data_IF_594043215019
#
_entry.id   IF_594043215019
#
_cell.length_a   1.000
_cell.length_b   1.000
_cell.length_c   1.000
_cell.angle_alpha   90.00
_cell.angle_beta   90.00
_cell.angle_gamma   90.00
#
_symmetry.space_group_name_H-M   'P 1'
#
loop_
_entity.id
_entity.type
_entity.pdbx_description
1 polymer ?
#
# COMPACT_ATOMS: atom_id res chain seq x y z
N UNK A 1 18.10 15.36 36.57
CA UNK A 1 18.40 14.96 34.54
C UNK A 1 16.89 15.03 34.08
N UNK A 2 16.36 16.47 33.23
CA UNK A 2 15.40 16.19 32.83
C UNK A 2 15.30 15.31 31.30
N UNK A 3 14.48 14.65 30.75
CA UNK A 3 14.60 14.06 29.55
C UNK A 3 14.18 14.55 28.34
N UNK A 4 15.27 14.68 27.54
CA UNK A 4 15.14 14.93 26.16
C UNK A 4 14.05 14.87 25.63
N UNK A 5 13.13 15.13 24.84
CA UNK A 5 11.96 15.32 24.15
C UNK A 5 12.22 14.85 22.54
N UNK A 6 13.31 15.02 22.16
CA UNK A 6 13.73 15.22 20.63
C UNK A 6 13.21 13.79 20.40
N UNK A 7 14.03 12.18 20.78
CA UNK A 7 13.36 11.21 20.08
C UNK A 7 11.92 11.37 19.97
N UNK A 8 11.39 11.41 20.98
CA UNK A 8 9.70 11.24 20.78
C UNK A 8 9.16 11.91 19.76
N UNK A 9 9.85 13.51 19.65
CA UNK A 9 9.07 14.22 18.71
C UNK A 9 9.77 13.52 17.24
N UNK A 10 10.61 12.65 17.08
CA UNK A 10 11.03 12.16 15.23
C UNK A 10 10.26 11.20 15.25
N UNK A 11 9.63 10.15 16.42
CA UNK A 11 8.95 8.96 16.59
C UNK A 11 7.82 9.36 16.20
N UNK A 12 6.98 10.45 16.37
CA UNK A 12 5.50 11.46 16.06
C UNK A 12 5.60 11.58 14.64
N UNK A 13 6.69 12.30 13.97
CA UNK A 13 6.71 12.83 12.93
C UNK A 13 7.07 11.22 12.10
N UNK A 14 7.54 10.57 12.05
CA UNK A 14 8.08 9.30 11.58
C UNK A 14 6.67 8.36 11.00
N UNK A 15 5.98 8.94 12.55
CA UNK A 15 4.28 7.69 11.77
C UNK A 15 3.56 8.89 11.14
N UNK A 16 3.54 10.31 11.70
CA UNK A 16 2.62 11.15 10.73
C UNK A 16 2.86 11.05 9.06
N UNK A 17 4.24 10.88 8.70
CA UNK A 17 4.95 10.38 7.53
C UNK A 17 4.60 9.49 6.78
N UNK A 18 3.83 7.96 7.40
CA UNK A 18 4.04 7.40 6.81
C UNK A 18 2.83 6.74 5.76
N UNK A 19 3.01 7.51 4.54
CA UNK A 19 2.10 6.98 3.70
C UNK A 19 1.59 6.00 2.74
N UNK A 20 0.42 5.78 3.34
CA UNK A 20 0.35 4.12 2.07
C UNK A 20 0.51 4.38 1.26
N UNK A 21 1.57 3.03 1.18
CA UNK A 21 1.87 2.94 -0.07
C UNK A 21 0.73 2.66 -1.25
N UNK A 22 1.28 3.55 -1.80
CA UNK A 22 -0.31 3.42 -3.00
C UNK A 22 0.37 2.20 -3.95
N UNK A 23 -0.17 1.07 -4.16
CA UNK A 23 0.08 0.03 -5.51
C UNK A 23 0.28 0.79 -6.80
N UNK A 24 1.34 1.17 -7.37
CA UNK A 24 1.85 2.07 -8.13
C UNK A 24 0.48 1.79 -9.14
N UNK A 25 -0.06 3.01 -9.06
CA UNK A 25 -0.68 3.10 -10.52
C UNK A 25 -2.51 3.16 -10.56
N UNK A 26 -2.70 2.49 -9.64
CA UNK A 26 -4.52 2.05 -9.63
C UNK A 26 -4.95 2.78 -7.96
N UNK A 27 -6.10 4.07 -8.32
CA UNK A 27 -6.82 4.78 -7.65
C UNK A 27 -7.68 3.66 -6.96
N UNK A 28 -7.89 3.54 -5.57
CA UNK A 28 -8.60 2.89 -4.37
C UNK A 28 -10.10 3.42 -4.87
N UNK A 29 -11.12 2.79 -5.21
CA UNK A 29 -12.51 3.58 -5.30
C UNK A 29 -13.59 3.28 -4.00
N UNK A 30 -13.00 2.35 -2.71
CA UNK A 30 -13.64 1.76 -1.72
C UNK A 30 -12.67 0.17 -1.32
N UNK A 31 -14.00 -0.17 -0.53
CA UNK A 31 -13.37 -1.47 -0.45
C UNK A 31 -13.98 -2.94 -0.72
N UNK A 32 -13.42 -3.70 -1.08
CA UNK A 32 -13.89 -5.09 -1.13
C UNK A 32 -13.45 -6.34 0.11
N UNK A 33 -14.56 -6.09 0.61
CA UNK A 33 -13.86 -7.12 2.34
C UNK A 33 -13.15 -6.46 2.91
N UNK A 34 -11.61 -6.83 3.26
CA UNK A 34 -10.52 -6.28 3.40
C UNK A 34 -9.84 -5.42 2.38
N UNK A 35 -9.83 -5.53 1.76
CA UNK A 35 -8.99 -5.26 0.58
C UNK A 35 -9.63 -3.93 -0.12
N UNK A 36 -8.38 -2.94 -0.33
CA UNK A 36 -8.89 -1.77 -1.20
C UNK A 36 -9.70 -2.16 -2.65
N UNK A 37 -10.25 -1.93 -3.39
CA UNK A 37 -11.50 -1.72 -4.41
C UNK A 37 -10.33 -0.91 -5.51
N UNK A 38 -10.22 -1.66 -7.02
CA UNK A 38 -9.35 -0.65 -7.54
C UNK A 38 -10.06 -0.01 -8.70
N UNK A 39 -10.20 0.83 -9.18
CA UNK A 39 -10.67 1.48 -10.87
C UNK A 39 -9.82 0.25 -12.15
N UNK A 40 -10.08 -0.62 -12.26
CA UNK A 40 -9.57 -1.07 -13.49
C UNK A 40 -10.13 -1.28 -14.47
N UNK A 41 -10.52 -1.06 -15.50
CA UNK A 41 -11.53 -1.09 -17.10
C UNK A 41 -10.58 -2.31 -17.99
N UNK A 42 -11.20 -3.20 -18.27
CA UNK A 42 -10.40 -4.05 -19.52
C UNK A 42 -11.41 -3.64 -20.95
N UNK A 43 -10.63 -3.52 -22.01
CA UNK A 43 -10.84 -3.73 -23.17
C UNK A 43 -11.67 -5.02 -23.63
N UNK A 44 -12.99 -4.58 -24.82
CA UNK A 44 -13.80 -5.84 -25.12
C UNK A 44 -12.59 -7.12 -25.71
N UNK A 45 -12.96 -8.12 -25.29
CA UNK A 45 -12.03 -9.10 -25.88
C UNK A 45 -10.63 -9.57 -24.95
N UNK A 46 -10.52 -8.20 -23.84
CA UNK A 46 -9.26 -8.61 -23.30
C UNK A 46 -9.53 -8.62 -21.35
N UNK A 47 -8.90 -9.45 -20.95
CA UNK A 47 -8.97 -9.78 -19.14
C UNK A 47 -7.55 -9.13 -18.34
N UNK A 48 -7.46 -7.90 -17.72
CA UNK A 48 -6.76 -7.87 -16.48
C UNK A 48 -6.47 -8.63 -15.29
N UNK A 49 -5.42 -8.60 -15.22
CA UNK A 49 -4.91 -9.57 -14.29
C UNK A 49 -3.82 -8.93 -12.96
N UNK A 50 -4.59 -8.86 -11.86
CA UNK A 50 -3.74 -7.65 -11.20
C UNK A 50 -2.61 -8.92 -10.37
N UNK A 51 -1.03 -8.38 -10.68
CA UNK A 51 -0.34 -9.12 -9.50
C UNK A 51 0.09 -8.47 -8.14
N UNK A 52 -0.19 -9.35 -7.18
CA UNK A 52 -0.06 -8.74 -6.10
C UNK A 52 1.41 -8.48 -5.86
N UNK A 53 1.86 -7.68 -5.13
CA UNK A 53 2.97 -6.92 -4.79
C UNK A 53 3.39 -8.12 -3.62
N UNK A 54 4.85 -7.90 -3.38
CA UNK A 54 5.71 -8.36 -2.55
C UNK A 54 4.99 -8.36 -0.95
N UNK A 55 4.16 -6.69 -0.25
CA UNK A 55 3.52 -6.74 0.62
C UNK A 55 2.37 -7.53 0.59
N UNK A 56 1.22 -7.84 -0.35
CA UNK A 56 0.85 -8.78 -0.83
C UNK A 56 1.00 -10.25 -0.75
N UNK A 57 2.51 -10.77 -0.61
CA UNK A 57 2.32 -11.85 -0.14
C UNK A 57 3.28 -12.61 -1.69
N UNK A 58 3.30 -11.79 -2.85
CA UNK A 58 3.87 -12.21 -3.82
C UNK A 58 5.51 -12.01 -3.40
N UNK A 59 5.96 -13.53 -3.64
CA UNK A 59 7.69 -13.36 -3.20
C UNK A 59 8.05 -14.03 -4.59
N UNK A 60 9.19 -13.58 -5.31
CA UNK A 60 9.48 -14.19 -6.68
C UNK A 60 10.79 -14.32 -6.39
N UNK A 61 11.72 -15.79 -7.29
CA UNK A 61 10.98 -16.55 -7.97
C UNK A 61 10.02 -17.35 -7.14
N UNK A 62 8.67 -17.92 -8.16
CA UNK A 62 7.88 -18.90 -7.58
C UNK A 62 8.28 -19.66 -7.56
N UNK A 63 8.93 -20.47 -6.76
CA UNK A 63 9.76 -22.13 -6.20
C UNK A 63 8.18 -22.90 -6.41
#
# INVERSE_FOLDING_TARGET
>A
MTPNPLPMLGLLLALAASQPVQARGYASTGKCGGYPRLAISSPAGTCVGLVADEAHGLRFPRR
#
